data_IF_291246474643
#
_entry.id   IF_291246474643
#
_cell.length_a   1.000
_cell.length_b   1.000
_cell.length_c   1.000
_cell.angle_alpha   90.00
_cell.angle_beta   90.00
_cell.angle_gamma   90.00
#
_symmetry.space_group_name_H-M   'P 1'
#
loop_
_entity.id
_entity.type
_entity.pdbx_description
1 polymer ?
#
# COMPACT_ATOMS: atom_id res chain seq x y z
N UNK A 1 78.73 42.02 -24.56
CA UNK A 1 78.48 40.97 -24.92
C UNK A 1 76.99 40.75 -25.66
N UNK A 2 77.32 39.99 -27.16
CA UNK A 2 76.94 38.74 -27.49
C UNK A 2 75.50 38.47 -27.27
N UNK A 3 74.56 38.37 -28.52
CA UNK A 3 74.56 37.48 -30.02
C UNK A 3 73.44 38.11 -30.63
N UNK A 4 73.27 38.11 -31.47
CA UNK A 4 72.91 37.52 -32.77
C UNK A 4 71.89 36.83 -33.24
N UNK A 5 70.82 37.69 -34.10
CA UNK A 5 70.16 36.82 -35.10
C UNK A 5 69.39 35.96 -34.76
N UNK A 6 67.94 36.13 -35.38
CA UNK A 6 67.02 34.99 -36.10
C UNK A 6 66.41 36.16 -36.71
N UNK A 7 66.38 35.75 -38.42
CA UNK A 7 65.36 36.33 -39.03
C UNK A 7 64.82 35.20 -39.59
N UNK A 8 62.84 35.65 -39.70
CA UNK A 8 61.91 34.43 -40.23
C UNK A 8 60.28 34.82 -39.86
N UNK A 9 59.87 34.99 -41.35
CA UNK A 9 58.98 35.62 -42.08
C UNK A 9 57.22 36.10 -41.63
N UNK A 10 57.31 37.52 -41.62
CA UNK A 10 56.01 37.50 -42.28
C UNK A 10 54.80 36.31 -43.03
N UNK A 11 54.10 35.92 -41.94
CA UNK A 11 52.67 35.37 -42.32
C UNK A 11 51.42 35.92 -42.19
N UNK A 12 51.47 36.23 -43.68
CA UNK A 12 50.23 36.83 -43.99
C UNK A 12 48.71 36.94 -43.64
N UNK A 13 48.29 37.91 -43.15
CA UNK A 13 46.78 38.00 -42.26
C UNK A 13 45.67 37.46 -43.59
N UNK A 14 45.96 36.30 -44.42
CA UNK A 14 45.01 36.12 -45.60
C UNK A 14 45.42 34.49 -44.95
N UNK A 15 45.71 33.55 -44.31
CA UNK A 15 45.45 32.56 -44.00
C UNK A 15 44.80 32.53 -42.40
N UNK A 16 44.71 33.63 -41.31
CA UNK A 16 44.17 33.13 -40.09
C UNK A 16 42.81 32.98 -40.65
N UNK A 17 42.27 33.99 -41.75
CA UNK A 17 40.79 34.31 -42.20
C UNK A 17 40.18 33.20 -42.69
N UNK A 18 40.46 32.52 -43.43
CA UNK A 18 40.93 31.13 -44.25
C UNK A 18 40.32 29.82 -43.42
N UNK A 19 41.28 30.04 -42.40
CA UNK A 19 40.93 28.89 -41.02
C UNK A 19 39.90 29.36 -40.14
N UNK A 20 39.60 30.52 -39.83
CA UNK A 20 38.15 30.89 -38.76
C UNK A 20 36.65 30.45 -40.15
N UNK A 21 36.74 30.68 -41.29
CA UNK A 21 35.50 30.17 -42.23
C UNK A 21 35.68 28.74 -42.52
N UNK A 22 36.41 27.97 -42.50
CA UNK A 22 36.65 26.22 -42.66
C UNK A 22 35.94 25.90 -41.34
N UNK A 23 36.31 26.61 -40.01
CA UNK A 23 35.88 26.35 -38.74
C UNK A 23 34.79 26.29 -38.56
N UNK A 24 34.32 27.65 -39.50
CA UNK A 24 32.71 27.77 -39.16
C UNK A 24 32.11 26.98 -39.91
N UNK A 25 32.39 26.48 -41.22
CA UNK A 25 31.80 25.81 -42.44
C UNK A 25 31.40 24.34 -41.74
N UNK A 26 32.84 23.78 -41.11
CA UNK A 26 32.46 22.45 -40.24
C UNK A 26 31.71 22.43 -39.05
N UNK A 27 31.28 23.33 -37.97
CA UNK A 27 30.79 24.03 -36.95
C UNK A 27 29.06 23.33 -37.29
N UNK A 28 28.76 24.49 -38.68
CA UNK A 28 27.60 24.51 -39.14
C UNK A 28 27.31 22.97 -40.01
N UNK A 29 28.08 22.50 -40.48
CA UNK A 29 28.01 21.04 -40.78
C UNK A 29 27.61 20.12 -39.71
N UNK A 30 28.13 20.17 -38.68
CA UNK A 30 27.84 19.81 -37.58
C UNK A 30 26.35 20.01 -37.16
N UNK A 31 25.55 20.93 -36.75
CA UNK A 31 24.40 21.36 -36.39
C UNK A 31 23.28 20.49 -37.24
N UNK A 32 23.73 20.53 -39.00
CA UNK A 32 22.12 20.23 -40.08
C UNK A 32 22.51 18.68 -39.85
N UNK A 33 23.59 17.20 -39.04
CA UNK A 33 23.10 16.48 -38.96
C UNK A 33 22.75 15.89 -37.69
N UNK A 34 22.13 16.87 -37.30
CA UNK A 34 21.19 16.01 -35.78
C UNK A 34 19.81 15.45 -36.09
N UNK A 35 19.20 16.13 -37.42
CA UNK A 35 17.83 15.89 -37.54
C UNK A 35 17.06 14.48 -38.43
N UNK A 36 18.25 13.45 -38.14
CA UNK A 36 17.80 12.15 -38.76
C UNK A 36 18.61 11.13 -37.88
N UNK A 37 17.85 11.19 -36.55
CA UNK A 37 18.12 10.01 -35.77
C UNK A 37 16.75 9.87 -34.92
N UNK A 38 15.58 10.32 -34.73
CA UNK A 38 14.39 10.11 -34.50
C UNK A 38 13.34 9.07 -35.22
N UNK A 39 14.07 7.80 -35.92
CA UNK A 39 13.26 7.36 -35.87
C UNK A 39 13.75 5.54 -36.08
N UNK A 40 13.72 5.13 -34.23
CA UNK A 40 13.84 4.27 -34.30
C UNK A 40 12.99 3.63 -32.38
N UNK A 41 12.10 4.42 -32.93
CA UNK A 41 11.45 4.14 -31.37
C UNK A 41 9.59 3.29 -32.21
N UNK A 42 9.41 3.05 -33.80
CA UNK A 42 8.42 3.19 -34.16
C UNK A 42 7.89 1.36 -34.01
N UNK A 43 9.22 0.43 -34.08
CA UNK A 43 9.35 -0.69 -34.44
C UNK A 43 8.52 -1.83 -33.19
N UNK A 44 8.65 -1.16 -31.95
CA UNK A 44 8.54 -1.96 -30.90
C UNK A 44 6.73 -1.76 -30.57
N UNK A 45 5.99 -0.70 -30.97
CA UNK A 45 4.43 -0.83 -31.07
C UNK A 45 4.04 -2.16 -31.95
N UNK A 46 4.40 -1.88 -32.88
CA UNK A 46 4.06 -3.26 -34.05
C UNK A 46 3.88 -4.53 -33.52
N UNK A 47 4.49 -5.10 -32.55
CA UNK A 47 5.17 -6.13 -31.96
C UNK A 47 4.45 -6.41 -30.48
N UNK A 48 3.49 -5.64 -30.05
CA UNK A 48 2.65 -5.80 -28.80
C UNK A 48 1.30 -6.12 -28.99
N UNK A 49 1.15 -7.14 -28.31
CA UNK A 49 0.05 -7.79 -28.05
C UNK A 49 -1.30 -6.68 -27.83
N UNK A 50 -2.57 -6.76 -28.33
CA UNK A 50 -3.83 -6.18 -28.39
C UNK A 50 -4.05 -5.76 -26.25
N UNK A 51 -3.28 -6.82 -26.00
CA UNK A 51 -3.29 -6.63 -24.05
C UNK A 51 -1.82 -5.70 -23.83
N UNK A 52 -1.00 -5.48 -24.69
CA UNK A 52 -0.05 -4.37 -24.35
C UNK A 52 -0.18 -3.54 -24.40
N UNK A 53 -1.05 -2.98 -25.95
CA UNK A 53 -1.98 -1.74 -26.36
C UNK A 53 -2.63 -1.11 -25.49
N UNK A 54 -3.39 -2.39 -25.09
CA UNK A 54 -4.44 -1.88 -23.90
C UNK A 54 -4.01 -0.79 -22.64
N UNK A 55 -2.79 -1.61 -22.27
CA UNK A 55 -2.07 -1.50 -20.99
C UNK A 55 -1.66 0.37 -21.18
N UNK A 56 -0.69 -0.01 -22.12
CA UNK A 56 -0.26 1.36 -22.15
C UNK A 56 -1.08 2.78 -22.31
N UNK A 57 -2.12 1.75 -23.18
CA UNK A 57 -3.16 3.56 -23.83
C UNK A 57 -4.24 3.79 -22.26
N UNK A 58 -3.54 3.02 -21.30
CA UNK A 58 -4.45 2.94 -19.81
C UNK A 58 -5.59 2.30 -19.84
N UNK A 59 -5.72 1.46 -20.59
CA UNK A 59 -7.04 0.65 -20.72
C UNK A 59 -7.00 -0.87 -19.75
N UNK A 60 -5.99 -0.92 -20.02
CA UNK A 60 -5.11 -2.42 -19.18
C UNK A 60 -6.18 -2.77 -17.98
N UNK A 61 -6.34 -3.73 -17.65
CA UNK A 61 -7.03 -4.38 -16.54
C UNK A 61 -6.15 -4.27 -15.33
N UNK A 62 -5.18 -3.78 -15.51
CA UNK A 62 -4.19 -3.16 -13.96
C UNK A 62 -4.70 -2.65 -13.10
N UNK A 63 -4.76 -3.29 -11.85
CA UNK A 63 -5.83 -2.24 -10.59
C UNK A 63 -4.32 -1.70 -10.40
N UNK A 64 -5.09 -0.40 -10.66
CA UNK A 64 -4.25 0.53 -10.31
C UNK A 64 -3.70 1.14 -8.81
N UNK A 65 -4.88 0.38 -7.87
CA UNK A 65 -3.84 -0.01 -6.68
C UNK A 65 -5.33 -1.23 -6.21
N UNK A 66 -4.73 -2.08 -5.13
CA UNK A 66 -5.17 -3.06 -4.54
C UNK A 66 -5.49 -2.67 -3.00
N UNK A 67 -6.39 -2.75 -1.71
CA UNK A 67 -6.56 -2.50 -0.67
C UNK A 67 -6.84 -3.88 -0.29
N UNK A 68 -6.14 -4.19 0.90
CA UNK A 68 -6.10 -5.25 1.74
C UNK A 68 -6.52 -4.70 3.34
N UNK A 69 -7.91 -4.82 3.84
CA UNK A 69 -8.04 -5.02 5.24
C UNK A 69 -7.35 -6.29 6.13
N UNK A 70 -6.69 -5.97 6.90
CA UNK A 70 -6.42 -7.23 7.50
C UNK A 70 -6.95 -6.79 9.50
N UNK A 71 -7.10 -8.35 10.55
CA UNK A 71 -7.17 -8.11 11.64
C UNK A 71 -7.14 -9.83 12.28
N UNK A 72 -7.30 -9.56 13.49
CA UNK A 72 -7.70 -10.92 14.46
C UNK A 72 -8.53 -11.02 15.18
N UNK A 73 -8.92 -11.92 15.52
CA UNK A 73 -10.24 -11.97 16.18
C UNK A 73 -9.84 -12.93 17.81
N UNK A 74 -9.50 -12.60 18.62
CA UNK A 74 -9.43 -12.96 20.02
C UNK A 74 -10.28 -13.40 20.56
N UNK A 75 -10.50 -14.40 21.92
CA UNK A 75 -12.07 -14.58 23.11
C UNK A 75 -11.06 -14.55 23.90
N UNK A 76 -11.24 -13.96 24.88
CA UNK A 76 -10.63 -14.05 26.37
C UNK A 76 -12.01 -14.40 26.82
N UNK A 77 -11.50 -15.58 27.40
CA UNK A 77 -13.00 -16.31 28.52
C UNK A 77 -12.35 -16.34 29.83
N UNK A 78 -12.93 -16.45 30.48
CA UNK A 78 -13.02 -16.87 32.19
C UNK A 78 -14.27 -18.20 32.69
N UNK A 79 -13.54 -18.86 32.71
CA UNK A 79 -14.33 -20.07 33.72
C UNK A 79 -14.28 -20.07 34.82
N UNK A 80 -15.39 -20.28 35.47
CA UNK A 80 -15.35 -20.73 36.86
C UNK A 80 -15.35 -21.86 36.96
N UNK A 81 -14.99 -23.12 37.63
CA UNK A 81 -14.04 -22.48 39.25
C UNK A 81 -12.98 -22.08 38.97
N UNK A 82 -12.18 -20.79 38.62
CA UNK A 82 -11.04 -20.27 38.70
C UNK A 82 -10.81 -18.82 37.75
N UNK A 83 -9.50 -18.07 38.48
CA UNK A 83 -9.26 -16.77 38.02
C UNK A 83 -8.68 -17.09 36.15
N UNK A 84 -8.62 -17.70 35.82
CA UNK A 84 -7.71 -18.11 34.54
C UNK A 84 -8.21 -17.61 33.52
N UNK A 85 -8.17 -16.44 33.03
CA UNK A 85 -7.61 -15.95 32.15
C UNK A 85 -7.69 -17.03 30.66
N UNK A 86 -8.58 -17.27 30.20
CA UNK A 86 -8.15 -18.33 28.57
C UNK A 86 -8.46 -17.28 27.63
N UNK A 87 -7.08 -17.28 26.88
CA UNK A 87 -7.38 -16.55 25.70
C UNK A 87 -6.94 -17.81 24.20
N UNK A 88 -8.25 -17.57 23.57
CA UNK A 88 -8.47 -18.68 22.20
C UNK A 88 -8.44 -17.62 21.04
N UNK A 89 -7.89 -18.09 19.88
CA UNK A 89 -8.71 -17.70 18.49
C UNK A 89 -9.82 -17.70 17.98
N UNK A 90 -10.48 -17.37 17.44
CA UNK A 90 -11.85 -16.92 16.68
C UNK A 90 -11.50 -17.29 15.33
N UNK A 91 -12.28 -18.78 15.45
CA UNK A 91 -11.72 -19.48 13.50
C UNK A 91 -13.58 -19.23 13.07
N UNK A 92 -13.67 -18.94 11.66
CA UNK A 92 -14.75 -19.35 10.63
C UNK A 92 -15.46 -17.98 11.19
N UNK A 93 -15.15 -16.66 12.12
CA UNK A 93 -16.13 -15.28 12.02
C UNK A 93 -16.29 -15.07 10.73
N UNK A 94 -17.69 -14.27 10.92
CA UNK A 94 -17.88 -13.51 9.49
C UNK A 94 -17.73 -12.33 9.98
N UNK A 95 -16.91 -11.62 9.00
CA UNK A 95 -16.57 -10.30 9.27
C UNK A 95 -16.85 -9.69 7.80
N UNK A 96 -16.96 -8.22 8.18
CA UNK A 96 -17.30 -7.09 7.09
C UNK A 96 -16.57 -5.63 6.64
N UNK A 97 -15.68 -5.40 6.10
CA UNK A 97 -15.73 -4.25 5.92
C UNK A 97 -16.96 -3.42 5.44
N UNK A 98 -17.42 -2.07 6.16
CA UNK A 98 -18.09 -1.52 5.72
C UNK A 98 -17.68 -0.27 5.38
N UNK A 99 -17.63 0.33 4.29
CA UNK A 99 -17.23 2.10 4.06
C UNK A 99 -18.42 2.83 2.95
N UNK A 100 -18.52 4.01 3.90
CA UNK A 100 -19.92 5.15 3.84
C UNK A 100 -18.90 5.54 2.62
N UNK A 101 -19.46 6.09 0.87
CA UNK A 101 -19.06 6.78 -0.17
C UNK A 101 -19.97 8.35 0.23
N UNK A 102 -19.18 9.04 0.09
CA UNK A 102 -19.68 10.30 -0.11
C UNK A 102 -20.82 10.69 -1.37
N UNK A 103 -22.10 10.68 -1.27
CA UNK A 103 -23.15 11.08 -2.16
C UNK A 103 -24.38 11.65 -1.75
N UNK A 104 -25.42 11.77 -2.83
CA UNK A 104 -27.15 12.62 -2.10
C UNK A 104 -27.31 11.53 -1.29
N UNK A 105 -27.07 10.36 -1.53
CA UNK A 105 -27.40 9.30 0.10
C UNK A 105 -26.18 8.88 0.12
N UNK A 106 -26.15 8.35 2.18
CA UNK A 106 -24.86 8.06 2.61
C UNK A 106 -25.27 6.48 1.98
N UNK A 107 -24.95 5.92 1.08
CA UNK A 107 -24.81 4.59 1.14
C UNK A 107 -23.58 3.64 1.32
N UNK A 108 -23.62 2.44 2.39
CA UNK A 108 -22.62 1.83 2.77
C UNK A 108 -22.30 0.63 2.05
N UNK A 109 -20.95 0.43 1.13
CA UNK A 109 -20.92 -0.42 0.69
C UNK A 109 -20.01 -1.52 1.11
N UNK A 110 -19.90 -3.02 0.65
CA UNK A 110 -19.60 -4.06 1.93
C UNK A 110 -18.69 -5.00 1.29
N UNK A 111 -17.52 -4.97 1.97
CA UNK A 111 -16.63 -5.93 1.19
C UNK A 111 -16.60 -7.42 2.56
N UNK A 112 -16.38 -8.65 2.00
CA UNK A 112 -16.70 -9.97 3.48
C UNK A 112 -15.65 -10.44 3.42
N UNK A 113 -15.42 -11.30 4.57
CA UNK A 113 -14.10 -11.92 4.91
C UNK A 113 -14.39 -13.04 5.87
N UNK A 114 -13.78 -13.83 6.07
CA UNK A 114 -13.75 -15.03 7.23
C UNK A 114 -12.47 -15.26 8.62
N UNK A 115 -12.66 -15.34 9.25
CA UNK A 115 -10.78 -15.69 10.16
C UNK A 115 -10.75 -17.32 9.90
N UNK A 116 -9.32 -17.24 9.73
CA UNK A 116 -8.98 -18.65 9.77
C UNK A 116 -8.20 -19.10 10.85
N UNK A 117 -7.82 -20.39 11.13
CA UNK A 117 -7.79 -21.08 12.40
C UNK A 117 -7.11 -20.56 13.16
N UNK A 118 -6.08 -19.47 12.50
CA UNK A 118 -5.34 -18.30 14.12
C UNK A 118 -6.23 -17.23 13.93
N UNK A 119 -7.48 -17.20 13.70
CA UNK A 119 -8.51 -16.42 13.94
C UNK A 119 -8.37 -14.77 13.18
N UNK A 120 -7.28 -15.09 12.07
CA UNK A 120 -6.75 -13.86 11.61
C UNK A 120 -7.73 -14.10 9.99
N UNK A 121 -7.87 -12.47 9.74
CA UNK A 121 -8.65 -12.31 8.29
C UNK A 121 -8.37 -11.49 7.42
N UNK A 122 -8.34 -11.59 6.26
CA UNK A 122 -7.86 -11.04 4.92
C UNK A 122 -9.45 -10.77 4.36
N UNK A 123 -9.58 -9.18 4.17
CA UNK A 123 -10.42 -8.41 2.63
C UNK A 123 -10.00 -7.87 2.18
N UNK A 124 -9.93 -8.08 0.54
CA UNK A 124 -9.58 -7.73 -0.37
C UNK A 124 -10.88 -6.82 -0.34
N UNK A 125 -10.71 -5.54 -0.66
CA UNK A 125 -11.43 -4.02 -1.14
C UNK A 125 -11.94 -4.45 -2.92
N UNK A 126 -12.99 -4.09 -3.04
CA UNK A 126 -13.76 -4.05 -4.73
C UNK A 126 -12.93 -2.67 -4.99
N UNK A 127 -12.75 -3.32 -6.12
CA UNK A 127 -11.98 -1.79 -7.56
C UNK A 127 -12.80 -0.47 -6.99
N UNK A 128 -13.77 -0.25 -6.72
CA UNK A 128 -15.05 0.52 -6.50
C UNK A 128 -14.39 1.68 -5.44
N UNK A 129 -13.97 0.75 -4.31
CA UNK A 129 -13.74 1.51 -2.92
C UNK A 129 -12.26 1.84 -2.93
N UNK A 130 -11.61 1.49 -3.98
CA UNK A 130 -9.94 1.87 -3.89
C UNK A 130 -9.79 3.16 -3.65
N UNK A 131 -10.69 3.68 -4.63
CA UNK A 131 -10.56 5.46 -4.56
C UNK A 131 -10.81 6.20 -3.55
N UNK A 132 -11.14 5.74 -2.61
CA UNK A 132 -11.95 6.63 -1.30
C UNK A 132 -10.75 7.09 -0.73
N UNK A 133 -10.68 8.58 -0.74
CA UNK A 133 -9.09 8.71 -0.29
C UNK A 133 -8.60 8.73 1.75
N UNK A 134 -10.04 8.84 2.20
CA UNK A 134 -9.52 8.47 3.94
C UNK A 134 -10.39 7.11 4.08
N UNK A 135 -9.75 5.86 3.78
CA UNK A 135 -10.31 4.76 3.89
C UNK A 135 -9.94 4.38 5.85
N UNK A 136 -8.84 4.75 5.97
CA UNK A 136 -9.18 5.11 7.69
C UNK A 136 -10.31 5.47 8.47
N UNK A 137 -10.93 6.57 8.20
CA UNK A 137 -12.41 7.68 8.70
C UNK A 137 -13.61 6.76 8.28
N UNK A 138 -13.65 6.05 6.91
CA UNK A 138 -14.91 6.28 5.92
C UNK A 138 -15.28 4.82 5.94
N UNK A 139 -14.31 3.90 6.58
CA UNK A 139 -14.46 2.55 6.45
C UNK A 139 -14.31 1.90 7.82
N UNK A 140 -15.07 0.92 7.81
CA UNK A 140 -14.34 0.10 9.43
C UNK A 140 -15.04 -1.37 9.28
N UNK A 141 -14.81 -1.91 10.07
CA UNK A 141 -15.05 -3.90 9.64
C UNK A 141 -15.88 -3.73 11.07
N UNK A 142 -16.68 -4.89 10.87
CA UNK A 142 -17.66 -5.18 11.46
C UNK A 142 -17.57 -6.57 11.66
N UNK A 143 -17.86 -7.06 12.71
CA UNK A 143 -18.16 -8.17 13.35
C UNK A 143 -19.39 -8.98 12.99
N UNK A 144 -19.80 -9.68 12.15
CA UNK A 144 -21.21 -10.44 11.60
C UNK A 144 -21.72 -11.59 11.85
N UNK A 145 -20.82 -12.31 12.73
CA UNK A 145 -21.35 -13.64 13.18
C UNK A 145 -19.83 -14.07 13.59
N UNK A 146 -20.46 -14.95 15.22
CA UNK A 146 -19.43 -15.68 15.79
C UNK A 146 -19.74 -17.12 15.74
N UNK A 147 -19.38 -17.51 15.62
CA UNK A 147 -19.09 -19.46 15.72
C UNK A 147 -19.82 -19.26 16.79
N UNK A 148 -20.61 -20.98 17.27
CA UNK A 148 -21.36 -20.93 18.07
C UNK A 148 -20.37 -21.86 19.26
N UNK A 149 -19.23 -22.16 19.04
CA UNK A 149 -18.47 -22.91 19.49
C UNK A 149 -17.32 -21.84 20.47
N UNK A 150 -17.59 -20.62 19.29
CA UNK A 150 -17.33 -19.68 20.52
C UNK A 150 -17.72 -19.37 21.51
N UNK A 151 -16.95 -19.16 23.11
CA UNK A 151 -17.12 -18.92 24.33
C UNK A 151 -17.55 -16.95 24.69
N UNK A 152 -17.15 -16.29 23.07
CA UNK A 152 -16.85 -15.03 23.38
C UNK A 152 -18.13 -14.34 22.11
N UNK A 153 -18.78 -13.66 23.09
CA UNK A 153 -19.83 -13.03 21.98
C UNK A 153 -19.59 -11.16 21.84
N UNK A 154 -19.92 -10.72 20.84
CA UNK A 154 -19.42 -9.08 20.70
C UNK A 154 -20.65 -8.58 21.45
N UNK A 155 -19.76 -7.81 22.00
CA UNK A 155 -20.35 -6.57 22.60
C UNK A 155 -21.19 -5.52 22.15
N UNK A 156 -22.63 -5.00 22.20
CA UNK A 156 -22.88 -4.00 21.18
C UNK A 156 -21.78 -2.79 20.65
N UNK A 157 -21.08 -2.42 21.78
CA UNK A 157 -20.41 -1.17 21.40
C UNK A 157 -19.05 -1.39 20.97
N UNK A 158 -18.52 -3.32 20.70
CA UNK A 158 -17.40 -3.33 20.27
C UNK A 158 -17.55 -3.86 18.55
N UNK A 159 -18.87 -3.77 18.06
CA UNK A 159 -18.89 -4.37 16.71
C UNK A 159 -18.48 -3.70 15.58
N UNK A 160 -18.29 -2.17 15.74
CA UNK A 160 -17.43 -1.48 14.91
C UNK A 160 -15.71 -1.19 15.08
N UNK A 161 -15.04 -1.78 14.13
CA UNK A 161 -13.81 -1.31 14.30
C UNK A 161 -13.01 -0.67 12.99
N UNK A 162 -12.41 0.83 14.02
CA UNK A 162 -11.56 1.46 12.91
C UNK A 162 -10.19 0.80 12.73
N UNK A 163 -10.20 1.23 10.98
CA UNK A 163 -9.03 0.56 10.65
C UNK A 163 -7.76 2.09 10.16
N UNK A 164 -6.57 1.39 10.33
CA UNK A 164 -5.28 2.28 10.21
C UNK A 164 -4.61 1.42 8.77
N UNK A 165 -3.64 2.28 8.41
CA UNK A 165 -2.79 1.97 7.51
C UNK A 165 -2.01 1.56 8.21
N UNK A 166 -1.43 0.17 7.76
CA UNK A 166 0.14 -0.03 8.06
C UNK A 166 1.01 -0.51 7.04
N UNK A 167 0.71 -0.31 5.91
CA UNK A 167 1.69 -0.50 4.82
C UNK A 167 1.60 -0.15 3.70
N UNK A 168 2.24 0.45 2.91
CA UNK A 168 2.54 0.98 1.36
C UNK A 168 3.30 0.02 0.61
N UNK A 169 2.94 -0.23 -0.68
CA UNK A 169 4.11 -0.76 -1.66
C UNK A 169 3.52 -1.82 -2.83
N UNK A 170 4.36 -1.61 -3.46
CA UNK A 170 3.72 -2.65 -5.19
C UNK A 170 2.51 -2.65 -5.03
N UNK A 171 2.00 -1.11 -5.32
CA UNK A 171 0.62 -0.83 -5.86
C UNK A 171 -0.64 -1.31 -4.94
N UNK A 172 -0.27 -1.87 -3.53
CA UNK A 172 -0.87 -2.40 -2.16
C UNK A 172 -0.99 -1.65 -1.05
N UNK A 173 -2.17 -0.94 -0.82
CA UNK A 173 -2.07 -0.54 0.52
C UNK A 173 -2.87 -1.81 1.69
N UNK A 174 -2.03 -1.79 2.74
CA UNK A 174 -2.26 -2.62 3.76
C UNK A 174 -3.36 -1.82 4.84
N UNK A 175 -4.66 -1.85 5.27
CA UNK A 175 -5.19 -1.54 6.89
C UNK A 175 -5.16 -2.28 7.50
N UNK A 176 -5.30 -2.27 8.32
CA UNK A 176 -5.56 -3.05 9.58
C UNK A 176 -6.69 -2.98 10.66
N UNK A 177 -7.02 -3.61 11.77
CA UNK A 177 -7.46 -3.27 12.50
C UNK A 177 -6.61 -3.86 14.48
N UNK A 178 -5.70 -4.69 13.98
CA UNK A 178 -5.04 -4.99 14.78
C UNK A 178 -5.71 -6.06 15.41
N UNK A 179 -5.50 -6.64 16.45
CA UNK A 179 -6.11 -8.20 17.16
C UNK A 179 -7.41 -7.09 17.88
N UNK A 180 -8.27 -7.66 18.02
CA UNK A 180 -9.99 -7.45 18.35
C UNK A 180 -9.95 -8.43 18.92
N UNK A 181 -10.51 -8.41 20.80
CA UNK A 181 -10.74 -8.94 21.95
C UNK A 181 -12.03 -9.11 22.29
N UNK A 182 -12.38 -10.27 22.05
CA UNK A 182 -13.72 -10.39 22.74
C UNK A 182 -14.03 -10.85 24.05
N UNK A 183 -14.88 -10.53 24.45
CA UNK A 183 -14.66 -11.57 26.02
C UNK A 183 -16.40 -12.44 25.95
N UNK A 184 -16.15 -13.06 27.33
CA UNK A 184 -17.91 -14.12 26.91
C UNK A 184 -18.47 -12.82 28.34
N UNK A 185 -20.09 -13.06 27.92
CA UNK A 185 -21.21 -12.37 28.54
C UNK A 185 -21.28 -13.08 29.69
N UNK A 186 -20.90 -13.87 30.09
CA UNK A 186 -21.19 -14.51 31.67
C UNK A 186 -20.66 -14.38 32.78
N UNK A 187 -19.15 -13.92 32.60
CA UNK A 187 -18.16 -13.23 34.04
C UNK A 187 -17.88 -12.08 32.95
N UNK A 188 -17.56 -10.79 33.50
CA UNK A 188 -16.83 -9.60 33.24
C UNK A 188 -15.24 -10.22 33.40
N UNK A 189 -14.64 -9.70 32.50
CA UNK A 189 -13.34 -9.94 32.36
C UNK A 189 -12.68 -9.58 33.86
N UNK A 190 -12.94 -8.42 34.31
CA UNK A 190 -12.52 -7.82 35.50
C UNK A 190 -12.51 -8.79 36.69
N UNK A 191 -13.44 -9.59 36.67
CA UNK A 191 -13.62 -10.72 38.12
C UNK A 191 -12.58 -11.33 38.04
N UNK A 192 -11.56 -12.12 36.72
CA UNK A 192 -10.24 -12.42 36.81
C UNK A 192 -9.26 -11.97 36.78
N UNK A 193 -9.12 -10.64 36.39
CA UNK A 193 -7.92 -9.95 36.59
C UNK A 193 -7.44 -9.66 37.44
N UNK A 194 -8.65 -9.39 38.82
CA UNK A 194 -8.63 -9.11 40.22
C UNK A 194 -8.10 -10.08 40.88
N UNK A 195 -7.70 -11.18 40.53
CA UNK A 195 -7.42 -12.62 41.36
C UNK A 195 -5.99 -13.27 40.82
N UNK A 196 -5.43 -12.82 39.67
CA UNK A 196 -4.00 -12.48 39.37
C UNK A 196 -2.87 -11.83 40.19
N UNK A 197 -3.79 -10.58 40.73
CA UNK A 197 -2.94 -9.73 41.39
C UNK A 197 -2.43 -9.68 42.90
N UNK A 198 -3.21 -10.83 43.26
CA UNK A 198 -3.18 -10.91 44.81
C UNK A 198 -2.94 -12.16 44.87
N UNK A 199 -2.03 -13.00 44.07
CA UNK A 199 -1.16 -14.23 44.01
C UNK A 199 0.29 -13.82 44.00
N UNK A 200 0.57 -12.51 44.01
CA UNK A 200 1.90 -11.91 43.15
C UNK A 200 2.41 -11.50 44.77
N UNK A 201 1.77 -11.44 46.09
CA UNK A 201 2.22 -10.79 47.52
C UNK A 201 2.56 -11.92 48.03
N UNK A 202 2.33 -13.34 48.30
CA UNK A 202 3.39 -14.13 49.34
C UNK A 202 4.29 -14.87 48.48
N UNK A 203 5.59 -14.14 48.03
CA UNK A 203 6.80 -14.45 47.79
C UNK A 203 7.93 -14.00 48.45
N UNK A 204 7.51 -13.69 49.68
CA UNK A 204 9.04 -13.50 50.76
C UNK A 204 9.11 -14.60 52.11
#
# INVERSE_FOLDING_TARGET
MHEIRGGGPALSATAAAAAAAVAAVLLLASVVCSAAATAQQDSTFMHLSRAELARIAGYGEERLSSVLVTGALVCDACFLPGPHLRTSNIRDAKVAVACEIEGKRRKINWAYGTTDEYGEFIVDLPSHLHAIPRLDKDCAVRILHIPNDSHCRPTSHVNLRRIWLSSVGNSIRVYTTGAVRLSNKQTPANACAKAQEGDKEDAY
#
